data_IF_513611950605
#
_entry.id   IF_513611950605
#
_cell.length_a   1.000
_cell.length_b   1.000
_cell.length_c   1.000
_cell.angle_alpha   90.00
_cell.angle_beta   90.00
_cell.angle_gamma   90.00
#
_symmetry.space_group_name_H-M   'P 1'
#
loop_
_entity.id
_entity.type
_entity.pdbx_description
1 polymer ?
#
# COMPACT_ATOMS: atom_id res chain seq x y z
N UNK A 1 -24.93 -11.36 -9.64
CA UNK A 1 -23.88 -10.39 -9.47
C UNK A 1 -24.36 -9.36 -9.97
N UNK A 2 -23.48 -8.21 -8.53
CA UNK A 2 -23.79 -7.17 -8.82
C UNK A 2 -24.20 -6.13 -9.89
N UNK A 3 -23.69 -6.48 -10.93
CA UNK A 3 -23.47 -5.96 -12.17
C UNK A 3 -22.03 -4.55 -12.23
N UNK A 4 -21.21 -4.70 -11.13
CA UNK A 4 -19.77 -3.91 -11.10
C UNK A 4 -18.80 -4.23 -11.73
N UNK A 5 -18.72 -3.71 -12.53
CA UNK A 5 -17.36 -3.77 -13.24
C UNK A 5 -16.06 -3.30 -13.02
N UNK A 6 -14.83 -3.85 -12.51
CA UNK A 6 -13.84 -3.93 -11.96
C UNK A 6 -12.72 -3.81 -12.91
N UNK A 7 -12.20 -2.52 -13.14
CA UNK A 7 -11.00 -2.05 -13.83
C UNK A 7 -9.90 -2.17 -12.56
N UNK A 8 -8.79 -3.13 -13.44
CA UNK A 8 -7.45 -3.23 -12.61
C UNK A 8 -6.24 -3.19 -13.49
N UNK A 9 -5.20 -2.64 -13.10
CA UNK A 9 -3.64 -2.17 -13.56
C UNK A 9 -2.59 -3.33 -13.11
N UNK A 10 -2.30 -3.87 -13.93
CA UNK A 10 -0.51 -4.49 -13.18
C UNK A 10 0.07 -3.31 -12.45
N UNK A 11 0.58 -4.06 -11.28
CA UNK A 11 1.68 -3.29 -10.52
C UNK A 11 2.75 -4.12 -10.50
N UNK A 12 4.07 -3.38 -10.07
CA UNK A 12 5.47 -4.30 -10.21
C UNK A 12 5.52 -4.96 -8.95
N UNK A 13 4.48 -5.60 -8.15
CA UNK A 13 4.24 -6.45 -7.29
C UNK A 13 3.32 -7.72 -7.62
N UNK A 14 2.84 -7.09 -9.20
CA UNK A 14 2.01 -8.76 -10.06
C UNK A 14 2.51 -9.00 -11.19
N UNK A 15 3.74 -8.31 -11.75
CA UNK A 15 4.39 -9.11 -12.80
C UNK A 15 5.17 -9.67 -12.57
N UNK A 16 5.60 -11.17 -13.33
CA UNK A 16 6.16 -11.72 -13.01
C UNK A 16 7.97 -11.60 -13.06
N UNK A 17 8.18 -10.88 -14.20
CA UNK A 17 9.51 -10.22 -14.54
C UNK A 17 9.22 -8.73 -14.20
N UNK A 18 10.83 -8.27 -14.18
CA UNK A 18 10.58 -6.92 -13.66
C UNK A 18 10.59 -5.87 -15.10
N UNK A 19 10.98 -6.76 -16.10
CA UNK A 19 10.71 -5.69 -17.36
C UNK A 19 9.74 -5.91 -18.40
N UNK A 20 9.37 -6.54 -17.87
CA UNK A 20 7.42 -6.97 -18.73
C UNK A 20 6.10 -6.88 -18.05
N UNK A 21 5.39 -6.52 -18.56
CA UNK A 21 3.72 -6.33 -17.64
C UNK A 21 2.88 -8.12 -18.35
N UNK A 22 3.79 -8.80 -19.33
CA UNK A 22 3.24 -9.81 -20.86
C UNK A 22 2.84 -10.29 -19.59
N UNK A 23 3.28 -11.58 -18.45
CA UNK A 23 3.09 -12.40 -17.55
C UNK A 23 3.05 -11.80 -16.02
N UNK A 24 1.65 -11.96 -15.27
CA UNK A 24 1.35 -11.25 -14.65
C UNK A 24 -0.29 -12.11 -13.39
N UNK A 25 0.10 -12.21 -12.29
CA UNK A 25 -0.95 -12.87 -11.47
C UNK A 25 -2.15 -12.20 -11.66
N UNK A 26 -2.15 -10.92 -11.99
CA UNK A 26 -3.38 -9.97 -12.01
C UNK A 26 -4.18 -10.98 -13.56
N UNK A 27 -4.34 -11.11 -14.06
CA UNK A 27 -4.38 -11.68 -15.60
C UNK A 27 -4.82 -13.12 -15.74
N UNK A 28 -3.99 -13.79 -14.81
CA UNK A 28 -3.64 -15.18 -14.67
C UNK A 28 -4.87 -15.74 -13.36
N UNK A 29 -5.05 -15.08 -12.15
CA UNK A 29 -6.22 -15.31 -11.80
C UNK A 29 -7.43 -14.56 -11.46
N UNK A 30 -8.00 -13.69 -12.28
CA UNK A 30 -8.78 -12.51 -12.42
C UNK A 30 -9.52 -12.59 -13.94
N UNK A 31 -8.90 -13.29 -15.17
CA UNK A 31 -9.63 -13.02 -16.15
C UNK A 31 -10.64 -14.41 -16.59
N UNK A 32 -11.14 -15.07 -15.80
CA UNK A 32 -12.17 -16.12 -15.75
C UNK A 32 -13.25 -15.33 -15.36
N UNK A 33 -13.33 -14.23 -14.48
CA UNK A 33 -14.58 -13.09 -14.08
C UNK A 33 -15.20 -12.19 -15.27
N UNK A 34 -15.90 -12.57 -15.98
CA UNK A 34 -16.70 -11.33 -17.26
C UNK A 34 -16.75 -10.09 -16.41
N UNK A 35 -16.85 -9.63 -15.22
CA UNK A 35 -16.89 -8.40 -15.07
C UNK A 35 -15.62 -7.44 -14.48
N UNK A 36 -14.28 -8.63 -13.99
CA UNK A 36 -13.17 -7.74 -14.25
C UNK A 36 -12.13 -7.74 -15.40
N UNK A 37 -11.95 -6.90 -15.98
CA UNK A 37 -10.65 -6.06 -16.98
C UNK A 37 -9.57 -5.69 -16.75
N UNK A 38 -8.62 -6.18 -17.02
CA UNK A 38 -7.32 -6.24 -16.78
C UNK A 38 -6.41 -5.49 -17.55
N UNK A 39 -6.00 -4.24 -17.17
CA UNK A 39 -5.02 -4.09 -17.95
C UNK A 39 -3.61 -3.87 -18.00
N UNK A 40 -2.43 -4.72 -18.93
CA UNK A 40 -1.51 -4.99 -18.87
C UNK A 40 -0.37 -3.90 -19.74
N UNK A 41 -1.28 -3.12 -20.71
CA UNK A 41 -0.38 -1.80 -21.01
C UNK A 41 -1.29 -0.74 -20.73
N UNK A 42 -1.02 0.60 -21.00
CA UNK A 42 -1.51 1.93 -21.06
C UNK A 42 -2.64 2.16 -22.23
N UNK A 43 -3.87 2.00 -21.62
CA UNK A 43 -5.42 1.80 -22.20
C UNK A 43 -5.56 3.28 -22.12
N UNK A 44 -6.67 4.00 -22.79
CA UNK A 44 -7.33 4.96 -22.64
C UNK A 44 -8.49 4.00 -22.84
N UNK A 45 -9.64 4.27 -21.52
CA UNK A 45 -10.97 3.66 -21.32
C UNK A 45 -12.05 4.60 -21.18
N UNK A 46 -13.36 4.71 -21.83
CA UNK A 46 -14.48 5.56 -21.53
C UNK A 46 -15.33 4.59 -20.77
N UNK A 47 -15.16 5.51 -19.08
CA UNK A 47 -16.09 5.26 -18.17
C UNK A 47 -17.07 6.29 -18.06
N UNK A 48 -18.51 6.49 -17.83
CA UNK A 48 -19.69 7.38 -17.71
C UNK A 48 -19.73 8.64 -18.81
N UNK A 49 -19.31 8.39 -19.70
CA UNK A 49 -18.73 9.46 -21.20
C UNK A 49 -17.60 9.80 -20.59
N UNK A 50 -17.15 9.70 -19.95
CA UNK A 50 -15.26 10.48 -19.35
C UNK A 50 -14.08 9.57 -19.95
N UNK A 51 -13.16 9.70 -20.66
CA UNK A 51 -12.01 8.63 -21.11
C UNK A 51 -10.68 9.24 -19.99
N UNK A 52 -10.19 8.21 -19.31
CA UNK A 52 -9.40 7.53 -18.11
C UNK A 52 -8.45 6.54 -18.97
N UNK A 53 -7.01 7.42 -18.55
CA UNK A 53 -6.01 6.78 -19.58
C UNK A 53 -5.35 6.07 -18.02
N UNK A 54 -5.52 4.80 -18.46
CA UNK A 54 -4.80 3.53 -17.28
C UNK A 54 -3.55 3.49 -17.35
N UNK A 55 -2.76 3.45 -16.31
CA UNK A 55 -1.31 2.83 -16.75
C UNK A 55 -1.06 2.15 -15.77
N UNK A 56 -0.60 1.07 -16.27
CA UNK A 56 -0.18 -0.30 -15.69
C UNK A 56 0.88 0.08 -15.36
N UNK A 57 1.83 -0.70 -14.50
CA UNK A 57 3.62 -0.40 -13.68
C UNK A 57 4.41 -0.19 -15.05
N UNK A 58 5.46 0.99 -15.13
CA UNK A 58 6.17 1.48 -16.03
C UNK A 58 7.23 0.82 -16.06
N UNK A 59 7.77 0.18 -17.37
CA UNK A 59 9.03 -0.75 -17.33
C UNK A 59 9.66 -0.92 -18.72
N UNK A 60 11.08 -0.98 -18.59
CA UNK A 60 11.83 -0.98 -19.40
C UNK A 60 11.28 -1.36 -20.80
N UNK A 61 10.22 -2.49 -21.43
CA UNK A 61 9.68 -2.74 -22.03
C UNK A 61 8.18 -2.17 -23.06
N UNK A 62 8.19 -1.21 -22.22
CA UNK A 62 6.81 -0.63 -22.34
C UNK A 62 6.93 1.20 -21.96
N UNK A 63 7.98 1.49 -21.27
CA UNK A 63 7.95 2.90 -20.70
C UNK A 63 7.94 4.08 -22.22
N UNK A 64 9.09 3.66 -23.26
CA UNK A 64 8.90 4.87 -24.21
C UNK A 64 7.28 4.30 -25.05
N UNK A 65 6.95 3.60 -25.11
CA UNK A 65 5.47 3.60 -25.76
C UNK A 65 4.40 4.58 -24.76
N UNK A 66 4.74 4.03 -23.62
CA UNK A 66 3.59 4.58 -22.10
C UNK A 66 4.02 6.14 -22.43
N UNK A 67 4.84 6.69 -22.09
CA UNK A 67 5.91 7.96 -22.10
C UNK A 67 4.88 8.29 -23.38
N UNK A 68 4.85 8.13 -24.85
CA UNK A 68 4.38 7.96 -26.11
C UNK A 68 2.56 8.92 -25.94
N UNK A 69 2.36 7.67 -25.22
CA UNK A 69 0.50 7.67 -24.95
C UNK A 69 0.00 8.52 -23.79
N UNK A 70 1.13 9.14 -23.12
CA UNK A 70 0.66 9.62 -21.71
C UNK A 70 0.61 11.27 -22.45
N UNK A 71 1.74 11.84 -23.32
CA UNK A 71 2.00 13.10 -24.13
C UNK A 71 0.81 13.05 -24.86
N UNK A 72 0.24 11.85 -25.17
CA UNK A 72 -0.69 12.63 -26.47
C UNK A 72 -1.96 12.22 -26.05
N UNK A 73 -2.23 11.81 -25.20
CA UNK A 73 -3.52 11.56 -24.62
C UNK A 73 -4.76 13.11 -24.43
N UNK A 74 -5.66 13.12 -24.59
CA UNK A 74 -6.48 13.79 -24.39
C UNK A 74 -7.16 14.05 -23.17
N UNK A 75 -7.54 12.56 -21.93
CA UNK A 75 -8.19 12.56 -21.12
C UNK A 75 -7.72 13.51 -20.09
N UNK A 76 -8.48 14.05 -19.45
CA UNK A 76 -8.39 14.99 -17.83
C UNK A 76 -7.97 14.13 -16.90
N UNK A 77 -8.42 13.13 -17.08
CA UNK A 77 -8.01 11.89 -15.91
C UNK A 77 -6.89 10.83 -16.25
N UNK A 78 -5.88 10.40 -15.29
CA UNK A 78 -5.32 9.22 -15.31
C UNK A 78 -4.92 8.75 -14.38
N UNK A 79 -4.85 7.16 -14.48
CA UNK A 79 -5.16 6.17 -12.94
C UNK A 79 -3.96 5.34 -13.21
N UNK A 80 -2.80 5.20 -12.25
CA UNK A 80 -1.76 4.76 -12.47
C UNK A 80 -1.36 3.58 -11.46
N UNK A 81 -0.11 2.58 -11.60
CA UNK A 81 0.69 2.20 -10.41
C UNK A 81 1.94 2.98 -10.65
N UNK A 82 2.28 4.21 -10.40
CA UNK A 82 3.39 4.83 -10.56
C UNK A 82 4.81 5.24 -9.81
N UNK A 83 5.83 5.38 -10.35
CA UNK A 83 6.83 5.60 -9.52
C UNK A 83 7.14 6.50 -9.65
N UNK A 84 6.92 8.01 -8.92
CA UNK A 84 7.49 9.58 -8.71
C UNK A 84 8.23 9.70 -8.16
N UNK A 85 8.51 10.96 -8.34
CA UNK A 85 9.79 11.59 -7.37
C UNK A 85 9.28 12.52 -6.56
N UNK A 86 9.28 13.18 -5.56
CA UNK A 86 8.72 13.82 -4.59
C UNK A 86 7.76 13.95 -3.42
N UNK A 87 7.38 12.05 -3.87
CA UNK A 87 5.99 12.04 -3.06
C UNK A 87 6.53 11.12 -2.07
N UNK A 88 5.59 10.84 -0.84
CA UNK A 88 6.22 9.51 0.01
C UNK A 88 5.84 8.50 0.07
N UNK A 89 6.83 7.42 -0.52
CA UNK A 89 6.29 6.22 -0.24
C UNK A 89 6.04 5.21 0.81
N UNK A 90 6.39 6.09 2.15
CA UNK A 90 6.11 5.68 3.33
C UNK A 90 5.76 6.83 4.35
N UNK A 91 5.27 6.60 5.95
CA UNK A 91 5.31 7.83 6.73
C UNK A 91 7.06 8.34 6.58
N UNK A 92 7.19 9.15 6.54
CA UNK A 92 8.97 9.88 6.67
C UNK A 92 9.82 9.97 5.47
N UNK A 93 9.41 9.02 4.74
CA UNK A 93 9.65 8.84 3.31
C UNK A 93 9.77 9.47 2.02
N UNK A 94 10.54 10.33 1.87
CA UNK A 94 10.00 10.94 0.39
C UNK A 94 11.09 10.05 -0.84
N UNK A 95 10.59 10.17 -1.45
CA UNK A 95 10.98 9.46 -2.84
C UNK A 95 11.63 10.32 -3.45
N UNK A 96 13.20 10.33 -4.02
CA UNK A 96 14.14 11.69 -4.23
C UNK A 96 13.90 10.83 -5.91
N UNK A 97 13.91 9.45 -6.22
CA UNK A 97 13.91 8.64 -7.31
C UNK A 97 12.47 8.45 -8.29
N UNK A 98 12.77 7.78 -9.47
CA UNK A 98 11.36 7.66 -10.48
C UNK A 98 10.86 8.92 -11.23
N UNK A 99 10.18 8.55 -11.95
CA UNK A 99 9.50 9.89 -12.96
C UNK A 99 9.18 11.21 -12.51
N UNK A 100 9.35 11.67 -13.55
CA UNK A 100 9.28 13.49 -13.23
C UNK A 100 7.37 13.43 -13.35
N UNK A 101 7.08 14.46 -12.45
CA UNK A 101 5.71 14.72 -12.43
C UNK A 101 5.31 15.41 -13.25
N UNK A 102 6.24 16.06 -13.93
CA UNK A 102 5.78 17.19 -15.33
C UNK A 102 5.29 16.24 -16.41
N UNK A 103 5.60 15.07 -16.41
CA UNK A 103 5.07 14.07 -17.50
C UNK A 103 3.61 13.95 -17.60
N UNK A 104 2.89 14.00 -16.38
CA UNK A 104 1.23 14.02 -16.21
C UNK A 104 0.74 15.45 -16.07
N UNK A 105 1.40 16.87 -16.39
CA UNK A 105 1.15 17.70 -16.53
C UNK A 105 0.17 18.44 -17.54
N UNK A 106 -0.21 17.66 -18.74
CA UNK A 106 -1.89 17.25 -19.06
C UNK A 106 -3.27 16.97 -18.59
N UNK A 107 -2.75 16.31 -17.75
CA UNK A 107 -3.98 15.48 -16.64
C UNK A 107 -4.35 17.02 -15.83
N UNK A 108 -5.59 16.98 -15.53
CA UNK A 108 -6.38 17.71 -14.30
C UNK A 108 -6.09 17.02 -13.07
N UNK A 109 -6.68 15.54 -13.15
CA UNK A 109 -6.50 14.60 -12.12
C UNK A 109 -5.49 13.44 -12.46
N UNK A 110 -4.48 12.97 -11.68
CA UNK A 110 -4.24 11.76 -11.66
C UNK A 110 -4.27 10.83 -10.23
N UNK A 111 -4.35 9.52 -10.06
CA UNK A 111 -4.56 8.37 -9.10
C UNK A 111 -3.43 7.85 -9.41
N UNK A 112 -2.79 7.48 -7.89
CA UNK A 112 -1.32 6.59 -8.27
C UNK A 112 -1.68 5.19 -7.19
N UNK A 113 -1.61 4.01 -7.52
CA UNK A 113 -1.18 3.02 -6.16
C UNK A 113 1.21 3.55 -6.30
N UNK A 114 1.08 2.48 -5.91
CA UNK A 114 2.55 2.25 -5.37
C UNK A 114 3.02 2.58 -4.33
N UNK A 115 2.87 3.89 -3.84
CA UNK A 115 3.06 4.17 -2.61
C UNK A 115 2.30 4.16 -1.53
N UNK A 116 2.81 3.88 -0.07
CA UNK A 116 1.67 2.88 0.92
C UNK A 116 1.01 4.21 1.26
N UNK A 117 1.32 4.93 1.29
CA UNK A 117 1.27 6.49 2.24
C UNK A 117 0.49 7.45 1.23
N UNK A 118 -1.11 7.86 1.52
CA UNK A 118 -1.32 9.09 1.15
C UNK A 118 -0.37 10.37 0.79
N UNK A 119 -0.32 10.92 0.28
CA UNK A 119 0.61 11.94 -0.73
C UNK A 119 -0.29 12.48 -1.91
N UNK A 120 -0.44 14.08 -1.92
CA UNK A 120 0.07 15.07 -3.11
C UNK A 120 0.39 16.34 -3.19
N UNK A 121 0.47 16.26 -4.52
CA UNK A 121 0.27 18.21 -5.47
C UNK A 121 -0.95 18.73 -5.63
N UNK A 122 -2.07 18.76 -5.30
CA UNK A 122 -2.86 18.98 -5.87
C UNK A 122 -3.44 18.37 -7.13
N UNK A 123 -2.72 17.71 -7.77
CA UNK A 123 -3.02 17.10 -9.14
C UNK A 123 -3.35 15.45 -9.19
N UNK A 124 -1.73 15.53 -8.55
CA UNK A 124 -1.39 13.88 -8.46
C UNK A 124 -1.45 13.66 -6.97
N UNK A 125 -2.59 12.16 -6.86
CA UNK A 125 -2.49 11.73 -5.72
C UNK A 125 -2.32 10.57 -5.51
N UNK A 126 -1.37 9.90 -4.47
CA UNK A 126 -1.35 8.59 -4.30
C UNK A 126 -2.66 8.03 -3.28
N UNK A 127 -3.26 7.21 -3.52
CA UNK A 127 -4.06 7.17 -2.70
C UNK A 127 -3.91 6.01 -1.72
N UNK A 128 -2.62 5.57 -1.48
CA UNK A 128 -2.10 4.50 -0.48
C UNK A 128 -2.78 3.13 -0.35
N UNK A 129 -2.67 2.46 0.90
CA UNK A 129 -3.25 0.90 0.80
C UNK A 129 -4.73 1.31 1.75
N UNK A 130 -5.82 0.41 1.11
CA UNK A 130 -6.97 0.06 1.75
C UNK A 130 -6.71 -0.12 2.98
N UNK A 131 -5.66 -0.85 4.07
CA UNK A 131 -5.64 -1.55 5.04
C UNK A 131 -3.83 -1.38 5.30
N UNK A 132 -3.96 -1.50 6.85
CA UNK A 132 -2.32 -1.81 7.66
C UNK A 132 -1.92 -3.08 6.71
N UNK A 133 -0.68 -3.16 6.13
CA UNK A 133 0.35 -4.27 5.44
C UNK A 133 1.79 -5.08 6.54
N UNK A 134 2.06 -3.28 6.82
CA UNK A 134 3.46 -3.21 7.60
C UNK A 134 3.31 -2.47 8.81
N UNK A 135 4.28 -2.85 9.60
CA UNK A 135 4.31 -2.00 10.47
C UNK A 135 4.75 -0.68 10.52
N UNK A 136 5.45 -0.08 9.60
CA UNK A 136 5.09 1.14 8.78
C UNK A 136 4.25 1.86 8.70
N UNK A 137 2.67 1.16 8.90
CA UNK A 137 1.62 1.93 8.24
C UNK A 137 1.02 1.95 9.75
N UNK A 138 1.50 1.74 10.92
CA UNK A 138 0.58 1.63 12.22
C UNK A 138 0.48 3.37 12.30
N UNK A 139 -0.53 3.89 12.75
CA UNK A 139 -0.98 5.32 12.98
C UNK A 139 -0.86 6.08 11.36
N UNK A 140 -0.92 5.32 10.43
CA UNK A 140 -1.40 5.97 9.09
C UNK A 140 -2.22 5.97 8.87
N UNK A 141 -2.71 7.13 8.10
CA UNK A 141 -4.50 6.87 7.49
C UNK A 141 -4.49 5.67 6.31
N UNK A 142 -5.17 4.93 6.12
CA UNK A 142 -5.42 3.72 5.58
C UNK A 142 -7.10 4.02 4.92
N UNK A 143 -7.75 3.30 3.68
CA UNK A 143 -8.81 3.36 3.22
C UNK A 143 -8.87 3.83 1.58
N UNK A 144 -9.73 3.65 1.17
CA UNK A 144 -9.84 3.72 -0.58
C UNK A 144 -10.69 5.74 -0.45
N UNK A 145 -10.59 5.76 -1.74
CA UNK A 145 -11.53 6.85 -2.35
C UNK A 145 -12.26 6.68 -3.31
N UNK A 146 -13.79 7.47 -3.29
CA UNK A 146 -15.01 7.78 -4.00
C UNK A 146 -14.02 8.69 -4.96
N UNK A 147 -14.53 8.33 -6.07
CA UNK A 147 -14.27 9.15 -7.48
C UNK A 147 -15.41 9.77 -8.07
N UNK A 148 -15.90 10.42 -8.55
CA UNK A 148 -17.02 11.20 -9.30
C UNK A 148 -16.47 11.57 -10.36
N UNK A 149 -16.88 11.09 -11.73
CA UNK A 149 -16.04 11.06 -12.50
C UNK A 149 -17.08 12.04 -13.64
N UNK A 150 -17.90 12.68 -12.75
CA UNK A 150 -18.31 14.28 -13.82
C UNK A 150 -17.35 15.16 -12.89
N UNK A 151 -17.57 15.57 -12.07
CA UNK A 151 -16.75 16.80 -11.02
C UNK A 151 -15.36 16.34 -10.86
N UNK A 152 -14.57 15.32 -11.26
CA UNK A 152 -13.40 14.92 -11.09
C UNK A 152 -13.23 15.32 -9.76
N UNK A 153 -14.74 15.33 -8.69
CA UNK A 153 -13.81 15.32 -7.55
C UNK A 153 -13.62 13.87 -7.13
N UNK A 154 -12.73 14.13 -5.50
CA UNK A 154 -12.41 12.49 -4.76
C UNK A 154 -12.94 12.72 -3.37
N UNK A 155 -12.82 11.65 -2.72
CA UNK A 155 -13.31 11.68 -0.99
C UNK A 155 -12.87 10.58 -0.69
N UNK A 156 -11.41 10.60 0.30
CA UNK A 156 -11.25 9.43 1.30
C UNK A 156 -12.02 8.91 1.91
N UNK A 157 -12.48 8.27 1.82
CA UNK A 157 -12.97 7.50 2.93
C UNK A 157 -11.76 6.17 3.62
N UNK A 158 -11.92 6.72 4.85
CA UNK A 158 -10.72 6.10 6.12
C UNK A 158 -11.19 3.93 6.54
N UNK A 159 -10.56 3.94 6.11
CA UNK A 159 -10.51 2.22 6.73
C UNK A 159 -10.65 2.44 8.97
N UNK A 160 -11.43 2.14 9.28
CA UNK A 160 -11.62 2.10 10.82
C UNK A 160 -10.66 1.17 11.57
N UNK A 161 -10.79 0.00 10.66
CA UNK A 161 -9.86 -1.52 11.05
C UNK A 161 -8.67 -1.18 11.00
N UNK A 162 -8.07 -1.24 12.10
CA UNK A 162 -6.32 -1.75 12.76
C UNK A 162 -5.87 -3.25 12.43
N UNK A 163 -4.91 -3.35 12.15
CA UNK A 163 -4.13 -4.65 12.19
C UNK A 163 -3.38 -4.57 13.27
N UNK A 164 -2.39 -3.75 13.08
CA UNK A 164 -1.28 -3.65 14.18
C UNK A 164 -1.23 -2.86 15.15
N UNK A 165 -0.72 -3.20 16.00
CA UNK A 165 -0.58 -2.11 17.60
C UNK A 165 0.98 -1.85 17.99
N UNK A 166 1.03 -0.94 18.62
CA UNK A 166 2.25 -0.63 19.40
C UNK A 166 1.73 -0.50 20.52
N UNK A 167 2.33 -1.17 21.37
CA UNK A 167 2.02 -1.03 22.95
C UNK A 167 3.31 -0.75 23.85
N UNK A 168 3.32 0.27 24.28
CA UNK A 168 4.55 1.16 25.46
C UNK A 168 4.34 0.52 26.13
N UNK A 169 5.40 -0.57 26.84
CA UNK A 169 4.90 -0.80 28.54
C UNK A 169 5.09 -0.52 29.33
N UNK A 170 6.18 1.25 29.02
CA UNK A 170 6.06 1.33 30.54
C UNK A 170 5.28 3.12 30.39
N UNK A 171 4.31 3.31 29.50
CA UNK A 171 3.36 4.04 29.27
C UNK A 171 2.20 3.65 29.42
N UNK A 172 1.87 2.43 30.16
CA UNK A 172 0.71 1.45 29.91
C UNK A 172 0.25 1.56 31.04
N UNK A 173 -0.92 2.12 31.46
CA UNK A 173 -1.25 1.78 33.00
C UNK A 173 -2.23 0.15 33.27
N UNK A 174 -1.04 -0.81 33.71
CA UNK A 174 -1.10 -1.93 33.71
C UNK A 174 -2.42 -2.65 34.61
N UNK A 175 -2.74 -1.73 35.45
CA UNK A 175 -4.19 -1.94 35.85
C UNK A 175 -5.34 -1.69 35.19
N UNK A 176 -5.52 -0.79 34.47
CA UNK A 176 -6.74 -0.49 33.69
C UNK A 176 -6.58 -0.79 32.38
N UNK A 177 -5.62 -1.57 32.11
CA UNK A 177 -5.42 -1.88 30.37
C UNK A 177 -6.47 -2.88 29.78
N UNK A 178 -7.09 -2.10 29.00
CA UNK A 178 -8.21 -3.06 28.30
C UNK A 178 -7.21 -4.05 26.82
N UNK A 179 -7.33 -5.12 27.46
CA UNK A 179 -6.49 -5.78 26.06
C UNK A 179 -7.57 -6.61 25.01
N UNK A 180 -9.05 -6.26 25.09
CA UNK A 180 -10.26 -6.74 24.62
C UNK A 180 -10.01 -6.34 22.73
N UNK A 181 -9.66 -5.23 22.60
CA UNK A 181 -8.80 -4.34 21.26
C UNK A 181 -8.25 -5.12 20.51
N UNK A 182 -7.09 -5.93 21.18
CA UNK A 182 -5.75 -6.72 20.44
C UNK A 182 -6.63 -8.05 19.71
N UNK A 183 -7.57 -8.63 20.36
CA UNK A 183 -7.89 -9.80 19.64
C UNK A 183 -7.99 -10.51 18.04
N UNK A 184 -7.38 -10.84 17.67
CA UNK A 184 -6.83 -11.21 16.37
C UNK A 184 -6.22 -9.62 15.78
N UNK A 185 -5.41 -9.37 16.45
CA UNK A 185 -3.84 -8.51 16.20
C UNK A 185 -2.64 -8.80 15.84
N UNK A 186 -2.48 -7.96 15.63
CA UNK A 186 -0.84 -8.47 15.22
C UNK A 186 -0.16 -6.96 16.45
N UNK A 187 0.15 -7.28 17.65
CA UNK A 187 1.16 -6.24 18.92
C UNK A 187 1.98 -6.75 18.79
N UNK A 188 2.33 -5.23 18.98
CA UNK A 188 4.07 -5.45 19.60
C UNK A 188 4.17 -4.48 20.46
N UNK A 189 4.63 -5.58 21.54
CA UNK A 189 5.15 -4.66 22.97
C UNK A 189 6.54 -4.16 23.17
N UNK A 190 6.77 -3.13 23.34
CA UNK A 190 7.95 -2.57 23.26
C UNK A 190 8.45 -1.64 24.71
N UNK A 191 9.15 -2.53 24.79
CA UNK A 191 9.76 -2.50 26.41
C UNK A 191 11.28 -1.84 26.35
N UNK A 192 11.20 -0.49 26.99
CA UNK A 192 12.64 0.31 27.13
C UNK A 192 13.15 -0.07 28.53
N UNK A 193 12.38 -0.35 29.37
CA UNK A 193 13.26 -0.96 30.88
C UNK A 193 12.30 -1.72 31.75
N UNK A 194 12.60 -2.90 31.92
CA UNK A 194 11.73 -4.11 32.61
C UNK A 194 12.34 -3.90 34.39
N UNK A 195 11.75 -2.73 35.10
CA UNK A 195 11.55 -2.81 36.33
C UNK A 195 11.26 -3.74 37.63
N UNK A 196 9.99 -4.78 36.72
CA UNK A 196 9.37 -6.03 37.78
C UNK A 196 8.83 -7.01 36.94
N UNK A 197 9.55 -8.16 36.88
CA UNK A 197 9.75 -9.14 35.90
C UNK A 197 8.12 -9.90 36.21
N UNK A 198 7.64 -10.31 37.27
CA UNK A 198 6.70 -10.43 37.56
C UNK A 198 5.37 -10.08 37.01
N UNK A 199 5.32 -8.49 36.83
CA UNK A 199 4.24 -7.49 36.86
C UNK A 199 4.43 -7.60 35.20
N UNK A 200 5.60 -7.80 34.44
CA UNK A 200 5.95 -7.68 33.38
C UNK A 200 5.24 -9.02 32.38
N UNK A 201 5.14 -10.71 33.40
CA UNK A 201 4.72 -11.55 32.93
C UNK A 201 3.30 -11.60 32.97
N UNK A 202 2.28 -10.97 33.92
CA UNK A 202 1.41 -10.95 33.79
C UNK A 202 0.69 -9.91 33.17
N UNK A 203 1.28 -8.68 32.28
CA UNK A 203 1.27 -7.94 31.59
C UNK A 203 0.83 -8.63 30.39
N UNK A 204 1.91 -9.61 29.76
CA UNK A 204 2.05 -10.54 28.63
C UNK A 204 1.01 -11.23 28.71
N UNK A 205 0.52 -12.39 29.40
CA UNK A 205 -0.47 -13.27 30.00
C UNK A 205 -1.52 -12.42 29.15
N UNK A 206 -1.71 -11.27 30.23
CA UNK A 206 -3.25 -10.73 29.59
C UNK A 206 -3.39 -10.55 28.25
N UNK A 207 -2.40 -10.29 27.24
CA UNK A 207 -2.49 -10.04 25.83
C UNK A 207 -2.73 -11.37 24.95
N UNK A 208 -1.96 -12.64 25.88
CA UNK A 208 -2.12 -13.75 25.32
C UNK A 208 -3.35 -14.73 25.23
N UNK A 209 -4.52 -14.04 26.36
CA UNK A 209 -5.68 -14.67 27.19
C UNK A 209 -6.83 -13.95 26.10
N UNK A 210 -6.48 -12.59 25.41
CA UNK A 210 -7.29 -12.45 24.75
C UNK A 210 -7.60 -12.69 23.08
N UNK A 211 -6.76 -13.77 22.59
CA UNK A 211 -6.32 -14.23 21.12
C UNK A 211 -5.48 -13.30 20.24
N UNK A 212 -4.52 -12.95 21.15
CA UNK A 212 -3.88 -11.68 19.52
C UNK A 212 -3.38 -12.87 18.55
N UNK A 213 -3.58 -12.42 17.52
CA UNK A 213 -2.86 -13.48 15.99
C UNK A 213 -1.26 -13.38 15.76
N UNK A 214 -0.19 -12.02 16.85
CA UNK A 214 0.87 -12.80 16.91
C UNK A 214 1.32 -11.18 17.82
N UNK A 215 1.80 -11.62 19.12
CA UNK A 215 2.86 -10.95 20.08
C UNK A 215 4.29 -10.98 20.03
N UNK A 216 4.65 -10.04 19.41
CA UNK A 216 6.07 -9.46 19.18
C UNK A 216 6.58 -8.48 20.55
N UNK A 217 7.44 -9.00 21.15
CA UNK A 217 8.11 -8.25 22.28
C UNK A 217 9.74 -7.50 21.84
N UNK A 218 9.72 -6.35 21.71
CA UNK A 218 10.97 -5.71 21.47
C UNK A 218 11.47 -5.26 22.48
N UNK A 219 12.63 -5.47 23.15
CA UNK A 219 13.86 -5.25 24.50
C UNK A 219 14.74 -4.30 23.61
N UNK A 220 14.94 -2.80 24.07
CA UNK A 220 16.10 -1.84 23.62
C UNK A 220 15.55 -1.02 22.21
N UNK A 221 14.51 0.04 22.13
CA UNK A 221 14.06 0.64 21.20
C UNK A 221 14.89 1.05 20.59
N UNK A 222 16.45 1.62 21.00
CA UNK A 222 17.55 2.06 19.96
C UNK A 222 17.90 1.22 18.98
N UNK A 223 17.74 -0.10 19.18
CA UNK A 223 18.28 -0.96 17.93
C UNK A 223 17.26 -0.75 16.54
N UNK A 224 16.05 -0.88 17.29
CA UNK A 224 14.65 -1.20 16.26
C UNK A 224 14.36 -0.22 14.72
N UNK A 225 14.61 1.18 14.70
CA UNK A 225 14.81 1.71 13.95
C UNK A 225 15.63 1.82 12.72
N UNK A 226 16.76 1.06 12.73
CA UNK A 226 17.61 0.37 12.08
C UNK A 226 17.23 -0.97 11.12
N UNK A 227 16.79 -1.81 12.31
CA UNK A 227 16.31 -3.13 11.91
C UNK A 227 14.88 -3.21 11.13
N UNK A 228 13.98 -2.64 11.30
CA UNK A 228 12.64 -1.92 10.30
C UNK A 228 13.01 -1.61 8.90
N UNK A 229 13.92 -0.60 8.80
CA UNK A 229 14.48 -0.22 7.86
C UNK A 229 15.25 -0.89 6.81
N UNK A 230 15.81 -1.98 7.23
CA UNK A 230 16.83 -3.11 6.65
C UNK A 230 15.75 -4.44 6.42
N UNK A 231 14.50 -4.31 7.47
CA UNK A 231 13.52 -5.25 7.02
C UNK A 231 12.38 -4.82 5.25
N UNK A 232 12.95 -3.71 5.13
CA UNK A 232 11.96 -3.33 3.88
C UNK A 232 12.81 -4.02 2.41
N UNK A 233 14.32 -3.76 2.28
CA UNK A 233 15.16 -4.30 1.74
C UNK A 233 15.27 -5.99 1.56
N UNK A 234 14.57 -6.87 2.68
CA UNK A 234 13.95 -8.25 2.96
C UNK A 234 13.27 -8.65 2.14
N UNK A 235 12.07 -7.96 2.59
CA UNK A 235 11.27 -8.09 1.66
C UNK A 235 11.14 -8.76 -0.12
N UNK A 236 11.74 -7.72 -0.62
CA UNK A 236 12.13 -7.68 -1.62
C UNK A 236 13.20 -8.62 -2.38
N UNK A 237 13.46 -9.27 -1.27
CA UNK A 237 14.61 -10.33 -1.35
C UNK A 237 13.69 -11.73 -1.15
N UNK A 238 12.56 -11.56 -0.06
CA UNK A 238 12.10 -13.32 0.48
C UNK A 238 11.46 -13.66 -0.54
N UNK A 239 10.77 -12.65 -1.42
CA UNK A 239 9.44 -13.06 -2.56
C UNK A 239 10.19 -13.61 -3.43
N UNK A 240 11.71 -13.46 -3.45
CA UNK A 240 12.52 -14.50 -4.82
C UNK A 240 13.12 -15.38 -4.15
N UNK A 241 12.72 -16.29 -3.10
CA UNK A 241 13.22 -16.96 -2.41
C UNK A 241 12.59 -18.44 -2.68
N UNK A 242 11.35 -18.50 -3.45
CA UNK A 242 10.32 -19.22 -3.71
C UNK A 242 10.45 -19.97 -4.96
N UNK A 243 11.62 -20.41 -5.28
CA UNK A 243 12.30 -21.24 -6.21
C UNK A 243 11.31 -22.15 -5.88
N UNK A 244 11.20 -23.08 -6.21
CA UNK A 244 10.06 -24.46 -6.69
C UNK A 244 11.48 -25.32 -6.30
N UNK A 245 11.22 -26.21 -5.19
CA UNK A 245 11.95 -27.80 -5.24
C UNK A 245 11.00 -28.11 -6.64
N UNK A 246 11.30 -28.61 -7.32
CA UNK A 246 10.85 -30.29 -8.34
C UNK A 246 12.20 -30.13 -9.01
#
# INVERSE_FOLDING_TARGET
SMGIKVHTIVGNHTAYYKNTNEVNAVDLLLREYDNVIVYSETTEVEIDNRNILFIPWINQDNEEKTFKVIKNSNSKCAMGHLELSGFRAHRGVVMENGHASELYSNFEKVFSGHYHTRSDDGRIYYLGNPYEMFWNDVNDTRGFHIFDTETLEHNPVNNPYRIFYNVYYEDTDHQTFDTREFSNKIVKVIVRKKSDTKQFEKFIDKLYSVNVSELKIVENFQIQESEDFEAFDFFDNWMFSFRCFY
#
